data_IF_473020684918
#
_entry.id   IF_473020684918
#
_cell.length_a   1.000
_cell.length_b   1.000
_cell.length_c   1.000
_cell.angle_alpha   90.00
_cell.angle_beta   90.00
_cell.angle_gamma   90.00
#
_symmetry.space_group_name_H-M   'P 1'
#
loop_
_entity.id
_entity.type
_entity.pdbx_description
1 polymer ?
#
# COMPACT_ATOMS: atom_id res chain seq x y z
N UNK A 1 21.80 -20.69 -6.97
CA UNK A 1 22.23 -19.69 -5.57
C UNK A 1 21.53 -18.17 -5.87
N UNK A 2 21.82 -18.08 -6.70
CA UNK A 2 21.51 -16.37 -7.00
C UNK A 2 20.32 -16.47 -6.97
N UNK A 3 19.25 -17.12 -6.80
CA UNK A 3 17.47 -16.71 -6.25
C UNK A 3 17.58 -16.58 -4.98
N UNK A 4 18.84 -16.99 -3.76
CA UNK A 4 18.55 -16.82 -3.21
C UNK A 4 18.05 -14.61 -2.17
N UNK A 5 18.91 -14.25 -3.33
CA UNK A 5 19.32 -13.12 -2.94
C UNK A 5 17.43 -12.04 -3.31
N UNK A 6 16.79 -12.34 -3.87
CA UNK A 6 15.43 -12.15 -4.48
C UNK A 6 14.63 -12.03 -3.70
N UNK A 7 14.82 -13.11 -2.42
CA UNK A 7 14.05 -13.24 -1.34
C UNK A 7 14.36 -11.98 -0.35
N UNK A 8 15.44 -11.66 -0.36
CA UNK A 8 15.72 -10.56 0.77
C UNK A 8 15.01 -9.43 0.25
N UNK A 9 14.71 -9.04 -0.54
CA UNK A 9 14.31 -7.98 -0.86
C UNK A 9 13.08 -8.06 -1.41
N UNK A 10 12.00 -8.72 -1.06
CA UNK A 10 10.94 -9.00 -1.25
C UNK A 10 10.10 -8.45 -0.46
N UNK A 11 9.34 -7.45 -0.84
CA UNK A 11 8.26 -7.03 0.47
C UNK A 11 6.85 -7.64 0.60
N UNK A 12 6.70 -7.34 1.87
CA UNK A 12 5.05 -8.60 2.37
C UNK A 12 4.57 -8.69 1.36
N UNK A 13 4.11 -9.93 0.89
CA UNK A 13 2.73 -9.84 0.17
C UNK A 13 1.88 -9.00 0.50
N UNK A 14 1.17 -9.10 1.46
CA UNK A 14 0.00 -8.30 2.06
C UNK A 14 0.60 -6.53 1.45
N UNK A 15 2.19 -6.16 1.76
CA UNK A 15 1.96 -4.69 0.93
C UNK A 15 1.81 -4.67 -0.37
N UNK A 16 2.53 -5.86 -0.86
CA UNK A 16 2.31 -5.48 -2.11
C UNK A 16 0.45 -5.03 -2.50
N UNK A 17 -0.21 -6.31 -2.19
CA UNK A 17 -1.63 -6.45 -2.69
C UNK A 17 -2.55 -4.90 -2.22
N UNK A 18 -1.94 -4.40 -1.13
CA UNK A 18 -1.93 -3.42 -0.69
C UNK A 18 -2.12 -1.86 -1.42
N UNK A 19 -0.83 -1.76 -1.91
CA UNK A 19 -0.28 -0.55 -2.69
C UNK A 19 -1.02 -0.73 -4.10
N UNK A 20 -1.04 -2.12 -4.07
CA UNK A 20 -1.95 -2.20 -5.90
C UNK A 20 -3.12 -1.90 -5.87
N UNK A 21 -4.03 -1.96 -4.54
CA UNK A 21 -5.37 -1.33 -4.47
C UNK A 21 -5.18 0.08 -4.57
N UNK A 22 -4.71 0.21 -3.97
CA UNK A 22 -4.58 2.28 -3.38
C UNK A 22 -3.83 2.50 -5.02
N UNK A 23 -3.04 2.16 -5.14
CA UNK A 23 -3.35 2.79 -7.05
C UNK A 23 -4.44 2.63 -7.72
N UNK A 24 -5.13 1.36 -7.82
CA UNK A 24 -5.99 0.89 -8.61
C UNK A 24 -7.16 2.43 -8.05
N UNK A 25 -7.50 2.71 -6.79
CA UNK A 25 -8.41 3.39 -6.40
C UNK A 25 -8.32 4.43 -6.60
N UNK A 26 -6.79 4.65 -6.39
CA UNK A 26 -6.28 6.37 -6.90
C UNK A 26 -6.96 6.56 -8.32
N UNK A 27 -6.82 6.02 -9.02
CA UNK A 27 -7.36 6.38 -10.52
C UNK A 27 -8.17 6.31 -10.62
N UNK A 28 -9.49 5.67 -9.78
CA UNK A 28 -10.72 5.46 -10.41
C UNK A 28 -11.13 6.67 -9.32
N UNK A 29 -10.60 7.40 -8.28
CA UNK A 29 -11.26 8.23 -7.77
C UNK A 29 -11.26 9.34 -8.80
N UNK A 30 -10.10 9.28 -9.52
CA UNK A 30 -9.50 10.80 -10.70
C UNK A 30 -10.47 10.81 -11.61
N UNK A 31 -10.98 9.25 -11.92
CA UNK A 31 -12.06 9.71 -12.91
C UNK A 31 -13.79 9.62 -12.35
N UNK A 32 -14.14 9.66 -10.92
CA UNK A 32 -15.07 9.76 -10.15
C UNK A 32 -15.29 11.37 -10.45
N UNK A 33 -13.75 12.12 -10.12
CA UNK A 33 -14.16 13.19 -9.75
C UNK A 33 -14.13 13.59 -11.22
N UNK A 34 -13.84 13.15 -12.29
CA UNK A 34 -14.17 14.21 -13.28
C UNK A 34 -15.69 14.12 -13.36
N UNK A 35 -16.31 13.12 -13.37
CA UNK A 35 -18.05 12.74 -13.05
C UNK A 35 -18.52 13.52 -12.13
N UNK A 36 -17.73 14.18 -11.05
CA UNK A 36 -18.60 14.88 -10.65
C UNK A 36 -19.62 14.15 -9.63
N UNK A 37 -19.29 12.67 -8.75
CA UNK A 37 -20.14 11.70 -8.45
C UNK A 37 -19.54 11.71 -6.94
N UNK A 38 -20.30 12.59 -6.00
CA UNK A 38 -20.08 12.90 -4.71
C UNK A 38 -20.09 12.08 -4.00
N UNK A 39 -21.29 11.28 -4.08
CA UNK A 39 -21.25 9.43 -3.37
C UNK A 39 -20.19 8.60 -3.39
N UNK A 40 -19.85 8.85 -4.42
CA UNK A 40 -18.56 7.70 -5.06
C UNK A 40 -17.34 8.00 -4.47
N UNK A 41 -17.24 9.50 -5.16
CA UNK A 41 -16.00 9.77 -4.16
C UNK A 41 -15.92 9.31 -2.55
N UNK A 42 -16.75 9.61 -1.51
CA UNK A 42 -16.75 9.91 -0.74
C UNK A 42 -16.53 8.23 0.11
N UNK A 43 -17.20 6.87 -0.53
CA UNK A 43 -16.82 5.84 -0.63
C UNK A 43 -15.73 5.21 -0.47
N UNK A 44 -15.08 5.85 -1.99
CA UNK A 44 -14.03 5.57 -2.59
C UNK A 44 -12.34 6.23 -1.74
N UNK A 45 -12.77 7.50 -1.16
CA UNK A 45 -11.96 8.31 -0.26
C UNK A 45 -12.40 7.09 1.04
N UNK A 46 -12.71 6.58 1.65
CA UNK A 46 -12.80 5.62 2.65
C UNK A 46 -12.19 5.00 2.55
N UNK A 47 -12.35 4.08 1.61
CA UNK A 47 -11.41 3.07 1.43
C UNK A 47 -10.03 3.04 1.09
N UNK A 48 -9.70 4.12 0.47
CA UNK A 48 -8.30 4.85 0.11
C UNK A 48 -7.79 5.25 1.50
N UNK A 49 -8.47 5.73 2.22
CA UNK A 49 -7.77 5.88 3.92
C UNK A 49 -7.79 4.37 4.72
N UNK A 50 -8.34 3.71 4.57
CA UNK A 50 -8.23 2.00 5.57
C UNK A 50 -7.28 1.97 4.66
N UNK A 51 -6.94 1.33 3.00
CA UNK A 51 -5.66 0.99 2.63
C UNK A 51 -4.38 1.65 3.16
N UNK A 52 -4.53 2.82 2.64
CA UNK A 52 -3.27 3.38 3.16
C UNK A 52 -3.11 3.17 4.70
N UNK A 53 -3.91 3.07 5.35
CA UNK A 53 -3.64 2.69 6.81
C UNK A 53 -3.35 1.79 6.89
N UNK A 54 -3.50 0.70 6.57
CA UNK A 54 -3.12 -0.78 6.34
C UNK A 54 -1.37 -0.27 5.94
N UNK A 55 -1.36 -0.27 4.90
CA UNK A 55 0.02 0.35 4.10
C UNK A 55 0.88 0.55 5.24
N UNK A 56 0.46 1.65 5.78
CA UNK A 56 1.27 2.24 7.00
C UNK A 56 1.63 1.60 8.04
N UNK A 57 0.64 0.60 8.27
CA UNK A 57 0.93 -0.55 9.52
C UNK A 57 2.08 -1.37 8.74
N UNK A 58 2.16 -2.06 7.57
CA UNK A 58 2.84 -2.78 6.78
C UNK A 58 4.36 -2.38 7.35
N UNK A 59 4.23 -1.38 6.53
CA UNK A 59 5.41 -0.73 6.15
C UNK A 59 6.37 -0.03 7.52
N UNK A 60 5.61 -0.04 8.18
CA UNK A 60 5.90 0.18 10.45
C UNK A 60 6.66 -0.70 10.23
N UNK A 61 5.67 -2.08 10.37
CA UNK A 61 6.40 -3.13 10.79
C UNK A 61 7.56 -3.56 9.77
N UNK A 62 8.02 -3.50 8.60
CA UNK A 62 8.53 -4.08 7.63
C UNK A 62 9.99 -2.90 8.45
N UNK A 63 9.68 -2.11 8.46
CA UNK A 63 10.98 -1.05 8.55
C UNK A 63 11.52 -0.77 10.52
N UNK A 64 10.40 -1.39 11.33
CA UNK A 64 11.22 -1.88 12.34
C UNK A 64 11.88 -2.83 12.19
N UNK A 65 11.51 -4.09 12.07
CA UNK A 65 12.31 -5.20 11.28
C UNK A 65 14.03 -4.46 10.93
N UNK A 66 14.08 -4.24 10.34
CA UNK A 66 14.72 -3.93 9.00
C UNK A 66 15.83 -2.90 9.92
N UNK A 67 14.89 -2.10 10.65
CA UNK A 67 15.82 -0.96 11.36
C UNK A 67 16.77 -1.64 12.83
N UNK A 68 16.36 -2.52 13.23
CA UNK A 68 17.14 -3.64 14.37
C UNK A 68 18.32 -4.24 13.57
N UNK A 69 17.73 -4.70 12.55
CA UNK A 69 19.07 -5.36 11.76
C UNK A 69 20.07 -4.50 11.53
N UNK A 70 19.88 -3.03 11.33
CA UNK A 70 20.90 -2.07 10.80
C UNK A 70 21.60 -1.42 11.92
N UNK A 71 20.90 -1.27 12.89
CA UNK A 71 21.80 -1.04 14.53
C UNK A 71 23.02 -2.01 14.83
N UNK A 72 22.84 -2.98 14.44
CA UNK A 72 24.22 -4.08 14.68
C UNK A 72 24.97 -3.20 14.01
#
# INVERSE_FOLDING_TARGET
AAKLRMEVDSVPEGLDEISRKIKQLEIEREAIKRENDEPKLQTIGKELAELKEQEKSYKAKWQSEKSLMDIS
#
